data_IF_879432816162
#
_entry.id   IF_879432816162
#
_cell.length_a   1.000
_cell.length_b   1.000
_cell.length_c   1.000
_cell.angle_alpha   90.00
_cell.angle_beta   90.00
_cell.angle_gamma   90.00
#
_symmetry.space_group_name_H-M   'P 1'
#
loop_
_entity.id
_entity.type
_entity.pdbx_description
1 polymer ?
#
# COMPACT_ATOMS: atom_id res chain seq x y z
N UNK A 1 -35.66 33.11 32.11
CA UNK A 1 -35.37 32.02 31.27
C UNK A 1 -34.03 31.83 31.58
N UNK A 2 -33.79 30.76 32.10
CA UNK A 2 -32.38 30.42 32.25
C UNK A 2 -31.46 29.43 31.64
N UNK A 3 -30.66 30.20 30.97
CA UNK A 3 -29.45 29.26 29.75
C UNK A 3 -28.96 27.67 30.39
N UNK A 4 -29.91 26.47 30.16
CA UNK A 4 -29.21 25.13 30.83
C UNK A 4 -28.13 24.97 29.74
N UNK A 5 -27.70 25.61 29.27
CA UNK A 5 -26.29 25.11 28.51
C UNK A 5 -25.07 24.61 29.44
N UNK A 6 -25.06 23.08 29.12
CA UNK A 6 -24.09 22.32 29.38
C UNK A 6 -22.72 22.36 30.27
N UNK A 7 -23.07 21.83 31.72
CA UNK A 7 -22.64 21.60 32.23
C UNK A 7 -22.05 20.12 31.73
N UNK A 8 -21.62 19.41 30.63
CA UNK A 8 -21.08 18.17 30.31
C UNK A 8 -20.57 17.20 31.83
N UNK A 9 -20.61 16.21 32.05
CA UNK A 9 -20.15 15.57 33.19
C UNK A 9 -18.76 15.51 33.57
N UNK A 10 -18.07 15.58 34.69
CA UNK A 10 -16.38 15.38 34.41
C UNK A 10 -15.73 14.35 33.96
N UNK A 11 -16.98 13.43 33.55
CA UNK A 11 -16.42 11.98 33.09
C UNK A 11 -16.10 12.12 31.93
N UNK A 12 -17.44 12.88 30.68
CA UNK A 12 -16.81 13.34 29.99
C UNK A 12 -15.92 14.01 28.97
N UNK A 13 -15.37 15.06 30.29
CA UNK A 13 -14.76 15.55 30.01
C UNK A 13 -12.91 14.97 29.92
N UNK A 14 -12.89 14.02 30.71
CA UNK A 14 -11.69 13.13 31.04
C UNK A 14 -11.28 12.12 30.06
N UNK A 15 -12.74 11.64 29.37
CA UNK A 15 -12.76 10.43 28.42
C UNK A 15 -12.28 11.34 26.58
N UNK A 16 -12.93 12.75 26.71
CA UNK A 16 -12.45 13.79 25.62
C UNK A 16 -11.20 13.80 25.88
N UNK A 17 -10.31 14.10 26.70
CA UNK A 17 -8.83 14.36 26.68
C UNK A 17 -7.99 12.85 26.62
N UNK A 18 -8.84 11.76 26.41
CA UNK A 18 -7.93 10.93 26.44
C UNK A 18 -8.47 10.27 24.74
N UNK A 19 -9.58 10.48 24.21
CA UNK A 19 -9.80 10.50 22.78
C UNK A 19 -8.70 11.54 22.35
N UNK A 20 -8.81 12.78 22.52
CA UNK A 20 -7.89 13.73 21.28
C UNK A 20 -6.74 13.72 21.67
N UNK A 21 -5.93 12.75 22.65
CA UNK A 21 -4.42 12.33 22.90
C UNK A 21 -4.14 11.18 22.20
N UNK A 22 -4.63 10.27 21.90
CA UNK A 22 -4.74 8.76 21.30
C UNK A 22 -5.57 8.07 20.54
N UNK A 23 -6.55 8.80 20.00
CA UNK A 23 -6.97 8.71 18.25
C UNK A 23 -6.27 8.67 17.13
N UNK A 24 -5.21 9.12 17.14
CA UNK A 24 -4.24 9.23 15.72
C UNK A 24 -3.31 7.99 16.52
N UNK A 25 -3.03 7.83 17.56
CA UNK A 25 -2.27 6.25 17.45
C UNK A 25 -3.03 5.26 17.31
N UNK A 26 -4.74 5.03 17.62
CA UNK A 26 -5.16 3.85 17.38
C UNK A 26 -5.23 3.65 15.84
N UNK A 27 -5.98 4.92 15.28
CA UNK A 27 -5.63 5.14 13.80
C UNK A 27 -4.86 4.27 13.25
N UNK A 28 -3.83 4.80 13.62
CA UNK A 28 -2.30 4.26 12.85
C UNK A 28 -2.22 3.14 12.93
N UNK A 29 -2.54 2.34 14.26
CA UNK A 29 -2.11 0.87 14.49
C UNK A 29 -3.08 0.63 13.88
N UNK A 30 -4.40 0.68 13.87
CA UNK A 30 -5.73 -0.11 12.77
C UNK A 30 -4.97 -0.28 11.46
N UNK A 31 -4.87 1.28 10.84
CA UNK A 31 -4.60 1.20 9.46
C UNK A 31 -3.29 0.00 8.76
N UNK A 32 -2.41 -0.08 9.40
CA UNK A 32 -0.89 -0.77 9.63
C UNK A 32 -1.42 -2.00 9.96
N UNK A 33 -1.87 -2.43 10.53
CA UNK A 33 -2.24 -3.89 11.34
C UNK A 33 -3.25 -4.60 10.26
N UNK A 34 -4.31 -3.40 9.67
CA UNK A 34 -5.56 -4.17 8.42
C UNK A 34 -5.02 -4.14 7.57
N UNK A 35 -5.22 -4.94 6.33
CA UNK A 35 -4.78 -4.98 5.07
C UNK A 35 -5.71 -3.35 4.00
N UNK A 36 -6.83 -3.37 4.83
CA UNK A 36 -7.98 -2.79 4.10
C UNK A 36 -7.97 -1.39 5.15
N UNK A 37 -7.27 0.01 3.94
CA UNK A 37 -7.60 1.33 5.21
C UNK A 37 -9.00 1.38 5.29
N UNK A 38 -10.01 1.24 4.55
CA UNK A 38 -11.60 0.95 4.99
C UNK A 38 -12.01 1.14 6.13
N UNK A 39 -11.64 -0.05 6.90
CA UNK A 39 -11.54 -0.48 8.16
C UNK A 39 -10.68 0.41 9.30
N UNK A 40 -9.77 0.80 8.69
CA UNK A 40 -9.16 1.94 9.82
C UNK A 40 -10.01 2.77 10.35
N UNK A 41 -10.83 3.55 9.91
CA UNK A 41 -11.77 4.20 10.65
C UNK A 41 -12.54 3.58 11.74
N UNK A 42 -13.33 2.74 10.98
CA UNK A 42 -14.42 2.05 11.74
C UNK A 42 -14.06 1.61 12.63
N UNK A 43 -12.43 0.57 13.04
CA UNK A 43 -12.11 0.34 13.94
C UNK A 43 -11.49 0.98 14.98
N UNK A 44 -11.58 2.35 14.59
CA UNK A 44 -10.99 3.42 15.36
C UNK A 44 -12.54 3.85 16.12
N UNK A 45 -13.72 3.98 15.62
CA UNK A 45 -14.82 4.61 16.48
C UNK A 45 -15.28 4.06 16.86
N UNK A 46 -15.40 1.93 16.82
CA UNK A 46 -15.59 1.23 17.54
C UNK A 46 -14.80 0.99 19.11
N UNK A 47 -13.49 0.84 18.67
CA UNK A 47 -12.36 0.55 19.57
C UNK A 47 -12.78 1.84 20.64
N UNK A 48 -13.08 3.69 20.23
CA UNK A 48 -13.66 4.18 21.51
C UNK A 48 -15.00 4.27 22.43
N UNK A 49 -16.11 3.66 21.23
CA UNK A 49 -17.65 3.26 21.51
C UNK A 49 -17.10 2.43 22.52
N UNK A 50 -16.36 0.79 22.50
CA UNK A 50 -16.14 0.12 22.94
C UNK A 50 -15.03 1.01 25.28
N UNK A 51 -14.07 1.33 24.48
CA UNK A 51 -13.62 2.56 25.56
C UNK A 51 -14.56 3.49 26.46
N UNK A 52 -15.70 4.18 25.54
CA UNK A 52 -16.51 4.86 26.29
C UNK A 52 -17.57 4.11 27.11
N UNK A 53 -18.34 3.19 26.80
CA UNK A 53 -18.90 2.05 27.99
C UNK A 53 -18.01 1.54 28.66
N UNK A 54 -16.94 1.00 28.67
CA UNK A 54 -15.92 0.55 29.69
C UNK A 54 -16.20 1.48 30.73
N UNK A 55 -15.44 2.97 30.21
CA UNK A 55 -15.44 4.17 31.07
C UNK A 55 -16.34 5.02 31.93
N UNK A 56 -18.20 4.40 31.31
CA UNK A 56 -18.62 4.79 31.69
C UNK A 56 -18.99 3.81 32.95
N UNK A 57 -19.01 2.69 32.70
CA UNK A 57 -18.80 1.45 33.76
C UNK A 57 -17.99 1.65 34.73
N UNK A 58 -17.02 2.71 34.86
CA UNK A 58 -16.56 3.02 36.27
C UNK A 58 -14.82 2.64 35.65
N UNK A 59 -13.98 2.45 34.63
CA UNK A 59 -12.78 1.73 34.36
C UNK A 59 -12.28 3.11 34.47
N UNK A 60 -11.01 2.98 35.18
CA UNK A 60 -9.74 4.01 35.13
C UNK A 60 -8.42 3.53 34.39
N UNK A 61 -8.13 3.06 33.70
CA UNK A 61 -6.90 2.89 33.35
C UNK A 61 -6.00 3.67 33.69
N UNK A 62 -4.80 3.47 34.44
CA UNK A 62 -3.43 4.14 34.56
C UNK A 62 -2.74 4.65 33.21
N UNK A 63 -2.82 3.39 32.98
CA UNK A 63 -1.97 3.23 31.04
C UNK A 63 -3.02 3.42 30.17
N UNK A 64 -3.62 4.63 30.09
CA UNK A 64 -4.34 4.76 29.01
C UNK A 64 -4.22 4.28 27.40
N UNK A 65 -2.93 4.56 26.92
CA UNK A 65 -2.52 4.21 26.05
C UNK A 65 -2.49 2.66 25.52
N UNK A 66 -2.04 2.33 26.72
CA UNK A 66 -2.05 0.90 26.36
C UNK A 66 -3.48 0.30 26.61
N UNK A 67 -4.14 0.38 27.48
CA UNK A 67 -5.42 -0.52 27.35
C UNK A 67 -6.25 -0.07 25.84
N UNK A 68 -6.21 1.45 25.31
CA UNK A 68 -6.96 1.62 24.14
C UNK A 68 -6.61 1.08 23.08
N UNK A 69 -4.80 0.05 23.52
CA UNK A 69 -4.53 -0.36 22.53
C UNK A 69 -5.17 -2.12 22.64
N UNK A 70 -5.15 -2.59 23.25
CA UNK A 70 -5.42 -3.96 24.04
C UNK A 70 -7.15 -3.95 23.26
N UNK A 71 -8.13 -2.74 23.43
CA UNK A 71 -9.22 -3.12 22.69
C UNK A 71 -8.98 -3.41 21.77
N UNK A 72 -8.26 -1.92 20.68
CA UNK A 72 -8.07 -1.88 19.21
C UNK A 72 -7.49 -3.45 18.66
N UNK A 73 -6.62 -3.65 19.72
CA UNK A 73 -6.30 -4.83 18.91
C UNK A 73 -7.13 -6.03 19.11
N UNK A 74 -8.17 -6.18 19.81
CA UNK A 74 -9.39 -7.26 20.07
C UNK A 74 -10.23 -6.92 19.03
N UNK A 75 -10.19 -5.40 18.78
CA UNK A 75 -11.29 -5.12 17.83
C UNK A 75 -11.00 -5.74 16.04
N UNK A 76 -9.75 -5.09 15.75
CA UNK A 76 -9.02 -5.61 14.79
C UNK A 76 -8.55 -7.34 14.38
N UNK A 77 -8.66 -7.54 15.79
CA UNK A 77 -8.55 -9.05 15.83
C UNK A 77 -9.77 -10.06 15.27
N UNK A 78 -10.49 -9.13 15.66
CA UNK A 78 -12.39 -9.63 15.08
C UNK A 78 -12.50 -9.91 13.88
N UNK A 79 -11.75 -8.38 13.37
CA UNK A 79 -12.34 -7.75 12.19
C UNK A 79 -11.67 -8.76 11.17
N UNK A 80 -10.23 -9.03 11.14
CA UNK A 80 -9.36 -10.00 10.72
C UNK A 80 -9.97 -11.19 10.78
N UNK A 81 -10.66 -12.11 11.38
CA UNK A 81 -11.12 -13.13 11.80
C UNK A 81 -12.54 -13.58 10.67
N UNK A 82 -12.88 -12.61 10.49
CA UNK A 82 -14.14 -12.24 9.67
C UNK A 82 -13.93 -12.05 7.93
N UNK A 83 -12.98 -11.16 8.10
CA UNK A 83 -12.21 -11.19 5.98
C UNK A 83 -11.65 -12.53 5.77
N UNK A 84 -11.05 -13.59 6.51
CA UNK A 84 -10.26 -14.43 6.30
C UNK A 84 -11.32 -15.53 5.89
N UNK A 85 -13.22 -15.13 6.62
CA UNK A 85 -13.90 -16.03 5.87
C UNK A 85 -14.97 -15.46 4.89
N UNK A 86 -14.68 -14.28 4.32
CA UNK A 86 -15.63 -13.37 3.24
C UNK A 86 -14.71 -12.54 2.41
N UNK A 87 -14.10 -13.47 1.09
CA UNK A 87 -13.20 -12.83 -0.02
C UNK A 87 -13.64 -11.57 -0.33
N UNK A 88 -12.71 -10.91 -0.49
CA UNK A 88 -12.35 -9.72 -1.01
C UNK A 88 -14.06 -8.60 -1.63
N UNK A 89 -13.88 -7.42 -0.63
CA UNK A 89 -14.04 -6.21 -1.28
C UNK A 89 -13.17 -5.53 -2.08
N UNK A 90 -13.44 -4.79 -3.11
CA UNK A 90 -12.58 -4.30 -3.78
C UNK A 90 -12.56 -2.81 -3.32
N UNK A 91 -11.64 -2.04 -2.90
CA UNK A 91 -11.34 -0.72 -2.33
C UNK A 91 -11.49 -0.20 -3.24
N UNK A 92 -11.85 1.18 -3.07
CA UNK A 92 -11.57 2.86 -3.75
C UNK A 92 -10.47 3.26 -3.05
N UNK A 93 -9.40 3.63 -3.47
CA UNK A 93 -8.61 4.30 -2.99
C UNK A 93 -8.95 6.08 -2.85
N UNK A 94 -8.71 6.59 -1.46
CA UNK A 94 -8.87 8.25 -0.76
C UNK A 94 -7.36 8.12 0.17
N UNK A 95 -6.50 8.65 -0.49
CA UNK A 95 -5.86 9.87 0.55
C UNK A 95 -3.97 9.36 0.04
N UNK A 96 -3.89 10.29 -0.67
CA UNK A 96 -2.50 10.87 -1.46
C UNK A 96 -1.83 11.57 -0.04
N UNK A 97 -1.00 10.39 0.55
CA UNK A 97 0.24 10.19 1.50
C UNK A 97 0.86 11.45 0.62
N UNK A 98 0.91 13.01 1.45
CA UNK A 98 2.52 13.34 0.42
C UNK A 98 3.58 12.98 0.59
N UNK A 99 4.27 12.30 -0.65
CA UNK A 99 5.21 11.80 -1.20
C UNK A 99 6.40 12.72 -0.61
N UNK A 100 7.09 12.16 0.02
CA UNK A 100 8.45 12.89 0.99
C UNK A 100 9.16 12.31 -0.76
N UNK A 101 10.15 13.45 -1.02
CA UNK A 101 10.96 12.53 -2.11
C UNK A 101 12.57 12.31 -1.71
N UNK A 102 13.15 11.32 -1.83
CA UNK A 102 14.22 10.77 -1.28
C UNK A 102 14.59 9.49 -0.36
N UNK A 103 14.90 8.39 -1.05
CA UNK A 103 15.92 7.89 -0.08
C UNK A 103 16.18 6.40 -1.19
N UNK A 104 17.30 5.62 -1.40
CA UNK A 104 17.21 4.71 -1.96
C UNK A 104 16.35 3.14 -1.18
N UNK A 105 15.46 3.21 -0.50
CA UNK A 105 15.25 2.24 0.49
C UNK A 105 13.50 1.77 0.10
N UNK A 106 12.86 0.70 0.53
CA UNK A 106 11.75 0.58 0.49
C UNK A 106 10.44 1.90 0.74
N UNK A 107 9.69 1.91 -0.07
CA UNK A 107 8.54 2.79 -0.61
C UNK A 107 7.97 2.30 0.85
N UNK A 108 7.06 3.70 1.57
CA UNK A 108 5.78 3.16 2.40
C UNK A 108 4.61 2.38 1.86
N UNK A 109 4.93 2.21 0.26
CA UNK A 109 3.91 1.11 -0.27
C UNK A 109 4.59 0.10 -0.37
N UNK A 110 6.03 -0.14 -0.15
CA UNK A 110 6.71 -1.53 -0.44
C UNK A 110 6.84 -1.90 1.49
N UNK A 111 6.76 -0.92 2.30
CA UNK A 111 6.56 -1.56 3.30
C UNK A 111 4.82 -2.13 3.82
N UNK A 112 4.02 -1.61 3.11
CA UNK A 112 3.01 -1.61 3.22
C UNK A 112 2.64 -3.34 3.17
N UNK A 113 2.92 -3.18 1.63
CA UNK A 113 2.77 -4.50 1.04
C UNK A 113 3.32 -5.42 1.39
N UNK A 114 4.73 -5.53 1.89
CA UNK A 114 5.20 -7.00 3.01
C UNK A 114 4.60 -6.95 4.20
N UNK A 115 4.16 -5.74 5.12
CA UNK A 115 3.77 -5.98 6.04
C UNK A 115 2.10 -7.15 5.70
N UNK A 116 1.97 -6.83 4.77
CA UNK A 116 0.59 -7.31 4.17
C UNK A 116 0.84 -8.76 4.66
N UNK A 117 1.80 -9.48 3.80
CA UNK A 117 2.54 -10.64 3.92
C UNK A 117 2.36 -11.68 5.20
N UNK A 118 2.48 -10.66 6.43
CA UNK A 118 2.88 -11.42 7.84
C UNK A 118 1.67 -12.13 8.52
N UNK A 119 1.59 -12.85 9.42
CA UNK A 119 0.79 -13.05 9.98
C UNK A 119 -0.08 -12.21 10.94
N UNK A 120 -1.31 -12.18 11.40
CA UNK A 120 -1.86 -10.61 11.98
C UNK A 120 -1.17 -10.61 13.57
N UNK A 121 -0.78 -11.67 13.92
CA UNK A 121 -0.50 -11.78 15.21
C UNK A 121 1.46 -10.73 15.17
N UNK A 122 2.13 -11.19 14.21
CA UNK A 122 3.65 -11.05 13.66
C UNK A 122 3.54 -9.64 13.81
N UNK A 123 2.68 -9.06 12.76
CA UNK A 123 2.52 -7.68 11.96
C UNK A 123 2.10 -6.83 13.18
N UNK A 124 1.60 -7.41 14.11
CA UNK A 124 0.62 -6.52 15.24
C UNK A 124 1.82 -6.43 16.23
N UNK A 125 2.75 -7.10 16.44
CA UNK A 125 4.03 -7.44 17.57
C UNK A 125 5.06 -6.07 16.84
N UNK A 126 4.93 -6.80 15.73
CA UNK A 126 5.86 -5.51 14.90
C UNK A 126 5.84 -4.26 15.06
N UNK A 127 4.50 -4.48 14.44
CA UNK A 127 3.86 -2.54 14.51
C UNK A 127 4.04 -1.78 15.82
N UNK A 128 3.70 -2.83 16.77
CA UNK A 128 3.80 -2.01 18.08
C UNK A 128 5.59 -1.93 18.80
N UNK A 129 5.96 -2.73 18.38
CA UNK A 129 7.56 -2.70 18.88
C UNK A 129 8.20 -1.15 18.13
N UNK A 130 7.97 -1.48 16.85
CA UNK A 130 9.22 -0.24 15.60
C UNK A 130 8.18 1.23 15.20
N UNK A 131 6.63 0.87 15.24
CA UNK A 131 6.28 2.00 15.19
C UNK A 131 5.84 3.01 16.22
N UNK A 132 5.68 2.15 17.27
CA UNK A 132 5.52 2.91 18.40
C UNK A 132 6.20 2.72 19.74
N UNK A 133 7.47 2.33 19.27
CA UNK A 133 8.41 2.22 20.33
C UNK A 133 7.96 1.44 21.69
N UNK A 134 7.16 1.06 21.91
CA UNK A 134 6.93 0.03 22.88
C UNK A 134 7.73 -0.91 23.61
N UNK A 135 8.53 -1.49 25.21
CA UNK A 135 8.99 -2.32 25.52
C UNK A 135 8.11 -3.84 25.39
N UNK A 136 8.94 -4.70 25.27
CA UNK A 136 7.96 -6.30 24.78
C UNK A 136 7.34 -6.85 26.19
N UNK A 137 7.30 -6.14 27.47
CA UNK A 137 6.56 -6.18 28.31
C UNK A 137 5.24 -6.05 27.91
N UNK A 138 5.16 -4.19 27.90
CA UNK A 138 4.08 -3.98 27.52
C UNK A 138 3.47 -4.66 26.22
N UNK A 139 3.91 -5.12 25.31
CA UNK A 139 3.35 -5.63 24.06
C UNK A 139 2.51 -7.02 24.43
N UNK A 140 3.14 -7.58 25.25
CA UNK A 140 3.28 -9.16 26.06
C UNK A 140 1.57 -8.83 26.80
N UNK A 141 1.80 -7.95 27.80
CA UNK A 141 0.36 -7.51 28.12
C UNK A 141 -0.79 -7.47 27.32
N UNK A 142 -0.21 -6.23 25.93
CA UNK A 142 -1.28 -6.21 25.19
C UNK A 142 -1.68 -6.99 24.33
N UNK A 143 -1.09 -8.00 24.24
CA UNK A 143 -1.45 -8.93 22.75
C UNK A 143 -1.68 -10.51 23.63
N UNK A 144 -1.69 -10.24 25.28
CA UNK A 144 -2.14 -11.68 26.72
C UNK A 144 -0.99 -12.31 26.41
N UNK A 145 -0.18 -12.26 25.65
CA UNK A 145 1.24 -12.94 25.47
C UNK A 145 2.32 -12.97 26.45
N UNK A 146 3.37 -13.83 26.79
CA UNK A 146 4.32 -13.90 27.04
C UNK A 146 5.87 -12.94 26.60
N UNK A 147 6.25 -12.72 27.71
CA UNK A 147 7.54 -11.71 26.86
C UNK A 147 8.13 -12.56 25.54
N UNK A 148 8.84 -14.00 26.25
CA UNK A 148 9.30 -14.76 24.96
C UNK A 148 8.79 -14.93 23.92
N UNK A 149 7.72 -15.27 24.01
CA UNK A 149 6.77 -15.33 22.98
C UNK A 149 6.46 -13.62 21.69
N UNK A 150 6.06 -13.22 22.52
CA UNK A 150 6.63 -11.70 21.95
C UNK A 150 7.83 -10.95 21.02
N UNK A 151 8.74 -11.72 21.88
CA UNK A 151 10.35 -11.80 21.26
C UNK A 151 10.21 -12.61 19.91
N UNK A 152 9.79 -13.90 20.21
CA UNK A 152 9.50 -14.55 18.81
C UNK A 152 8.97 -14.13 17.72
N UNK A 153 7.74 -13.66 17.99
CA UNK A 153 6.75 -13.08 17.18
C UNK A 153 7.48 -12.15 15.99
N UNK A 154 8.33 -11.06 17.00
CA UNK A 154 8.85 -9.59 16.38
C UNK A 154 10.08 -10.18 15.92
N UNK A 155 10.91 -11.22 16.00
CA UNK A 155 11.98 -11.85 15.27
C UNK A 155 11.46 -12.10 14.17
N UNK A 156 10.76 -13.70 13.83
CA UNK A 156 9.71 -13.71 13.05
C UNK A 156 9.60 -12.99 11.98
N UNK A 157 8.51 -11.82 12.47
CA UNK A 157 8.53 -10.28 11.82
C UNK A 157 9.16 -10.29 10.87
N UNK A 158 10.70 -9.71 11.53
CA UNK A 158 11.61 -8.86 11.16
C UNK A 158 12.18 -9.95 9.80
N UNK A 159 12.32 -11.00 10.08
CA UNK A 159 12.83 -12.16 9.39
C UNK A 159 11.75 -12.44 8.14
N UNK A 160 10.59 -12.11 7.88
CA UNK A 160 9.75 -12.33 7.10
C UNK A 160 9.53 -10.89 6.17
N UNK A 161 9.61 -10.10 6.85
CA UNK A 161 9.39 -8.44 6.21
C UNK A 161 10.96 -8.56 5.30
N UNK A 162 11.97 -8.75 5.68
CA UNK A 162 13.35 -8.36 5.11
C UNK A 162 12.81 -9.78 4.26
N UNK A 163 12.73 -10.93 3.72
CA UNK A 163 12.75 -12.22 3.02
C UNK A 163 11.88 -11.31 2.04
N UNK A 164 10.32 -10.66 2.13
CA UNK A 164 9.80 -10.78 1.50
C UNK A 164 10.25 -8.69 0.81
N UNK A 165 11.11 -7.91 1.05
CA UNK A 165 11.28 -6.83 0.93
C UNK A 165 12.97 -7.45 -0.02
N UNK A 166 13.60 -8.43 -0.09
CA UNK A 166 14.69 -8.97 -0.85
C UNK A 166 14.17 -9.43 -1.73
N UNK A 167 13.42 -10.18 -2.11
CA UNK A 167 12.65 -11.07 -3.08
C UNK A 167 11.66 -10.53 -3.82
N UNK A 168 11.53 -9.21 -3.65
CA UNK A 168 10.55 -8.53 -4.55
C UNK A 168 11.12 -7.37 -4.97
N UNK A 169 10.43 -6.94 -6.39
CA UNK A 169 10.62 -5.33 -6.62
C UNK A 169 10.42 -4.48 -5.39
N UNK A 170 11.02 -3.48 -5.72
CA UNK A 170 10.85 -2.07 -4.62
C UNK A 170 9.48 -0.96 -5.86
N UNK A 171 8.97 -0.10 -5.53
CA UNK A 171 8.19 0.37 -6.36
C UNK A 171 9.37 1.37 -7.02
N UNK A 172 10.29 1.52 -6.67
CA UNK A 172 11.41 2.42 -7.07
C UNK A 172 12.12 1.85 -8.15
N UNK A 173 12.17 0.78 -8.60
CA UNK A 173 12.91 -0.17 -9.33
C UNK A 173 11.53 -0.54 -10.11
N UNK A 174 10.54 -0.80 -9.62
CA UNK A 174 9.52 -1.12 -10.50
C UNK A 174 9.21 -0.01 -11.65
N UNK A 175 8.94 1.19 -10.96
CA UNK A 175 9.13 2.01 -11.86
C UNK A 175 9.99 2.56 -12.93
N UNK A 176 11.51 2.25 -12.95
CA UNK A 176 12.66 2.29 -13.45
C UNK A 176 12.69 0.80 -15.10
N UNK A 177 11.88 -0.28 -14.11
CA UNK A 177 11.82 -1.43 -15.02
C UNK A 177 10.45 -1.27 -15.66
N UNK A 178 9.41 0.01 -15.74
CA UNK A 178 8.28 0.31 -16.41
C UNK A 178 9.08 0.95 -18.01
N UNK A 179 9.97 2.07 -17.50
CA UNK A 179 10.53 2.59 -18.68
C UNK A 179 11.72 1.73 -19.73
N UNK A 180 12.17 0.79 -19.06
CA UNK A 180 12.67 -0.26 -19.95
C UNK A 180 11.94 -0.61 -20.74
N UNK A 181 10.71 -1.04 -19.91
CA UNK A 181 9.96 -2.16 -20.51
C UNK A 181 9.65 -1.31 -22.13
N UNK A 182 9.42 -0.17 -21.69
CA UNK A 182 8.98 0.74 -22.82
C UNK A 182 9.81 1.01 -24.06
N UNK A 183 11.07 0.60 -23.40
CA UNK A 183 12.33 1.21 -24.19
C UNK A 183 12.48 -0.65 -25.07
N UNK A 184 11.83 -1.36 -25.12
CA UNK A 184 12.22 -2.71 -25.01
C UNK A 184 13.04 -3.44 -24.79
N UNK A 185 13.90 -2.81 -23.46
CA UNK A 185 15.47 -3.55 -22.87
C UNK A 185 15.35 -4.25 -21.76
N UNK A 186 13.80 -4.85 -21.24
CA UNK A 186 13.71 -5.63 -20.50
C UNK A 186 13.78 -7.19 -20.38
N UNK A 187 14.34 -7.87 -19.33
CA UNK A 187 14.60 -9.44 -19.73
C UNK A 187 13.02 -10.24 -19.90
N UNK A 188 13.85 -11.08 -20.02
CA UNK A 188 12.04 -12.40 -19.69
C UNK A 188 12.13 -12.41 -18.02
N UNK A 189 12.83 -12.41 -17.42
CA UNK A 189 12.62 -12.55 -15.67
C UNK A 189 12.66 -11.82 -15.10
N UNK A 190 13.29 -10.42 -15.72
CA UNK A 190 12.55 -8.87 -15.65
C UNK A 190 11.26 -8.69 -15.33
N UNK A 191 10.90 -8.96 -16.65
CA UNK A 191 9.54 -8.80 -17.13
C UNK A 191 8.58 -9.42 -15.99
N UNK A 192 8.69 -11.23 -15.54
CA UNK A 192 8.29 -11.83 -14.18
C UNK A 192 8.10 -11.39 -13.74
N UNK A 193 8.94 -10.46 -12.91
CA UNK A 193 9.04 -10.46 -11.52
C UNK A 193 8.26 -8.35 -11.61
N UNK A 194 8.53 -7.69 -12.64
CA UNK A 194 7.78 -6.65 -12.93
C UNK A 194 5.89 -6.70 -12.83
N UNK A 195 5.41 -7.86 -13.76
CA UNK A 195 4.26 -8.08 -13.92
C UNK A 195 3.83 -8.49 -12.30
N UNK A 196 4.64 -9.54 -11.46
CA UNK A 196 4.44 -9.40 -10.51
C UNK A 196 4.06 -8.74 -9.06
N UNK A 197 5.18 -7.55 -9.27
CA UNK A 197 4.77 -6.29 -8.33
C UNK A 197 3.57 -5.35 -8.90
N UNK A 198 3.31 -5.42 -10.07
CA UNK A 198 2.17 -4.45 -11.35
C UNK A 198 0.77 -5.26 -10.09
N UNK A 199 0.64 -6.45 -10.32
CA UNK A 199 -0.39 -7.58 -9.50
C UNK A 199 -0.77 -7.30 -8.15
N UNK A 200 0.19 -6.65 -7.21
CA UNK A 200 0.78 -6.58 -5.98
C UNK A 200 0.37 -4.89 -5.53
N UNK A 201 0.47 -3.93 -6.57
CA UNK A 201 1.18 -2.54 -6.31
C UNK A 201 0.15 -1.62 -7.26
N UNK A 202 -1.06 -1.16 -6.99
CA UNK A 202 -1.60 -0.24 -7.51
C UNK A 202 -1.22 0.79 -8.32
N UNK A 203 -0.34 1.88 -7.66
CA UNK A 203 0.00 2.71 -7.89
C UNK A 203 1.16 2.13 -8.85
N UNK A 204 1.80 1.45 -8.55
CA UNK A 204 2.91 0.92 -9.87
C UNK A 204 2.16 0.80 -11.23
N UNK A 205 0.70 0.06 -10.93
CA UNK A 205 0.02 0.03 -12.01
C UNK A 205 -0.92 1.06 -13.06
N UNK A 206 -1.24 1.62 -12.19
CA UNK A 206 -1.46 3.01 -12.56
C UNK A 206 -0.37 3.93 -13.53
N UNK A 207 0.61 3.88 -12.97
CA UNK A 207 2.11 4.89 -13.27
C UNK A 207 2.27 4.09 -15.14
N UNK A 208 2.32 2.39 -15.13
CA UNK A 208 2.76 1.73 -16.18
C UNK A 208 1.27 1.90 -16.80
N UNK A 209 -0.22 2.14 -16.59
CA UNK A 209 -0.93 2.43 -17.84
C UNK A 209 -0.85 3.59 -18.29
N UNK A 210 -0.68 4.64 -17.24
CA UNK A 210 -0.26 5.63 -17.90
C UNK A 210 0.37 6.14 -18.89
N UNK A 211 1.96 5.77 -18.45
CA UNK A 211 2.69 5.56 -19.47
C UNK A 211 2.61 5.19 -20.91
N UNK A 212 2.40 3.93 -21.00
CA UNK A 212 1.76 2.94 -21.90
C UNK A 212 0.58 4.25 -23.01
N UNK A 213 -0.43 4.53 -21.98
CA UNK A 213 -1.26 5.80 -22.65
C UNK A 213 -0.87 6.88 -23.62
N UNK A 214 0.79 7.55 -22.97
CA UNK A 214 1.32 8.49 -23.08
C UNK A 214 1.81 8.18 -24.43
N UNK A 215 2.77 7.11 -24.42
CA UNK A 215 3.09 6.69 -25.46
C UNK A 215 2.42 6.25 -26.73
N UNK A 216 1.18 5.33 -26.83
CA UNK A 216 0.22 5.62 -27.28
C UNK A 216 0.06 6.76 -28.16
N UNK A 217 -0.48 7.96 -27.32
CA UNK A 217 -0.71 9.29 -28.24
C UNK A 217 0.40 9.85 -28.66
N UNK A 218 1.51 10.08 -28.72
CA UNK A 218 3.00 10.57 -28.64
C UNK A 218 3.49 9.64 -30.22
N UNK A 219 2.82 8.64 -30.17
CA UNK A 219 3.12 8.06 -31.45
C UNK A 219 1.97 8.66 -32.70
N UNK A 220 0.64 8.39 -31.69
CA UNK A 220 -0.25 9.21 -32.80
C UNK A 220 -0.44 10.76 -33.13
N UNK A 221 0.41 11.53 -32.73
CA UNK A 221 0.80 12.71 -33.18
C UNK A 221 2.26 12.68 -33.71
N UNK A 222 2.94 11.84 -33.75
CA UNK A 222 3.70 11.43 -34.77
C UNK A 222 2.94 11.25 -36.28
N UNK A 223 1.90 10.84 -36.36
CA UNK A 223 1.43 10.33 -37.31
C UNK A 223 0.72 11.37 -37.68
N UNK A 224 0.90 12.95 -37.57
CA UNK A 224 0.27 14.10 -38.12
C UNK A 224 0.40 14.31 -39.58
N UNK A 225 -0.46 14.26 -40.67
CA UNK A 225 -0.25 13.88 -41.49
C UNK A 225 0.88 15.15 -42.71
N UNK A 226 2.10 15.21 -43.06
CA UNK A 226 2.76 16.26 -43.53
C UNK A 226 2.07 17.32 -44.70
N UNK A 227 2.08 18.46 -44.21
CA UNK A 227 1.97 19.02 -45.42
C UNK A 227 2.56 18.65 -46.81
N UNK A 228 1.13 19.02 -47.88
CA UNK A 228 1.28 18.35 -49.20
C UNK A 228 2.74 19.36 -49.87
N UNK A 229 3.20 19.99 -49.53
CA UNK A 229 4.68 20.76 -49.80
C UNK A 229 5.65 19.94 -49.37
N UNK A 230 5.93 19.29 -48.79
CA UNK A 230 6.75 17.99 -48.21
C UNK A 230 6.56 16.76 -48.60
N UNK A 231 5.38 16.49 -49.27
CA UNK A 231 5.35 15.35 -50.35
C UNK A 231 5.80 15.30 -51.00
N UNK A 232 5.98 16.50 -51.96
CA UNK A 232 6.81 17.10 -53.14
C UNK A 232 8.25 16.58 -53.43
N UNK A 233 8.68 16.89 -52.11
CA UNK A 233 10.47 16.27 -51.86
C UNK A 233 10.63 15.31 -51.91
N UNK A 234 9.73 14.50 -51.22
CA UNK A 234 10.06 12.73 -51.11
C UNK A 234 9.16 12.08 -52.30
N UNK A 235 8.84 12.16 -53.62
CA UNK A 235 8.30 11.71 -54.89
C UNK A 235 9.06 11.91 -55.73
N UNK A 236 9.94 13.00 -55.84
CA UNK A 236 11.13 12.93 -56.75
C UNK A 236 12.47 11.27 -56.43
N UNK A 237 12.04 10.70 -56.81
CA UNK A 237 12.66 9.48 -57.60
C UNK A 237 12.25 8.34 -57.75
N UNK A 238 10.88 8.44 -58.19
CA UNK A 238 10.17 7.19 -59.26
C UNK A 238 9.67 7.02 -60.14
N UNK A 239 10.20 7.74 -61.14
CA UNK A 239 10.39 7.94 -62.85
C UNK A 239 11.36 7.70 -63.75
N UNK A 240 11.59 6.30 -63.04
CA UNK A 240 12.21 5.54 -64.55
C UNK A 240 11.89 4.21 -63.72
N UNK A 241 11.31 3.26 -64.63
CA UNK A 241 10.77 1.62 -64.82
C UNK A 241 10.30 0.60 -64.09
N UNK A 242 9.34 0.03 -64.21
CA UNK A 242 9.18 -1.28 -63.48
C UNK A 242 7.81 -1.37 -62.53
N UNK A 243 6.98 -2.05 -62.85
CA UNK A 243 5.93 -2.91 -62.14
C UNK A 243 6.43 -3.52 -61.16
N UNK A 244 6.64 -3.54 -60.11
CA UNK A 244 6.53 -4.40 -58.92
C UNK A 244 6.23 -4.72 -57.43
N UNK A 245 5.26 -5.32 -56.88
CA UNK A 245 4.27 -5.44 -55.70
C UNK A 245 5.66 -5.11 -54.96
N UNK A 246 5.52 -4.47 -53.46
CA UNK A 246 6.35 -4.93 -52.36
C UNK A 246 5.70 -5.45 -51.65
N UNK A 247 6.56 -7.36 -51.96
CA UNK A 247 6.56 -7.84 -51.23
C UNK A 247 6.93 -7.91 -49.66
N UNK A 248 6.07 -7.52 -48.33
CA UNK A 248 6.82 -7.67 -46.90
C UNK A 248 7.36 -8.85 -46.56
N UNK A 249 8.17 -9.05 -46.47
CA UNK A 249 9.61 -10.03 -46.16
C UNK A 249 8.87 -9.99 -44.43
N UNK A 250 8.83 -11.49 -44.10
CA UNK A 250 8.93 -11.64 -42.82
C UNK A 250 10.23 -11.53 -42.14
N UNK A 251 10.67 -11.71 -41.17
CA UNK A 251 11.80 -11.61 -40.54
C UNK A 251 11.76 -13.22 -40.02
N UNK A 252 13.38 -13.82 -40.39
CA UNK A 252 13.86 -14.83 -40.81
C UNK A 252 13.45 -15.47 -39.28
N UNK A 253 12.90 -16.49 -38.86
CA UNK A 253 12.78 -17.75 -37.96
C UNK A 253 14.24 -18.34 -37.62
N UNK A 254 14.60 -18.06 -36.71
CA UNK A 254 15.87 -18.69 -35.94
C UNK A 254 15.40 -20.25 -35.22
N UNK A 255 15.48 -21.13 -35.76
CA UNK A 255 15.54 -22.52 -35.13
C UNK A 255 16.19 -23.18 -35.59
N UNK A 256 16.91 -23.35 -34.26
CA UNK A 256 17.96 -24.76 -33.89
C UNK A 256 19.06 -24.80 -34.42
N UNK A 257 20.30 -24.56 -33.67
CA UNK A 257 21.19 -26.44 -32.98
C UNK A 257 21.50 -26.13 -32.05
#
# INVERSE_FOLDING_TARGET
>A
MTPFLSQRPPADRAFERMYKRHVLDVYRYALVVLPTPQDAEDITQTTFLNAYRAFKGGERPKAQRNWLMGIAHEVCRQRSRQTTRGIEEVELHDAAAAAVPDEEGPSPQDIRRALGCLDFNERAALVMREVEGRPYQEIAEILGRSTGEIETLVFRARRALREELEGSLTCHEAERAVSRQLDGLLGRSERAFLQQHLRACDDCAALARSQDTQRTALRRYAMVPLPSSLDSFFTTNAGAEGTGHPKFSSPPESSQA
#
